data_IF_076044262697
#
_entry.id   IF_076044262697
#
_cell.length_a   1.000
_cell.length_b   1.000
_cell.length_c   1.000
_cell.angle_alpha   90.00
_cell.angle_beta   90.00
_cell.angle_gamma   90.00
#
_symmetry.space_group_name_H-M   'P 1'
#
loop_
_entity.id
_entity.type
_entity.pdbx_description
1 polymer ?
#
# COMPACT_ATOMS: atom_id res chain seq x y z
N UNK A 1 4.07 6.68 -21.56
CA UNK A 1 2.88 7.27 -20.92
C UNK A 1 2.74 6.82 -19.46
N UNK A 2 3.31 7.58 -18.24
CA UNK A 2 3.10 6.84 -17.13
C UNK A 2 1.65 7.01 -16.23
N UNK A 3 1.21 6.23 -16.60
CA UNK A 3 -0.41 5.98 -15.99
C UNK A 3 -0.30 6.52 -14.62
N UNK A 4 -0.91 7.89 -14.39
CA UNK A 4 -1.05 8.54 -13.32
C UNK A 4 -2.49 7.96 -12.70
N UNK A 5 -2.07 7.40 -11.54
CA UNK A 5 -3.59 6.75 -11.03
C UNK A 5 -4.42 8.20 -10.16
N UNK A 6 -4.62 8.87 -11.29
CA UNK A 6 -5.55 9.91 -11.28
C UNK A 6 -7.00 9.70 -10.28
N UNK A 7 -7.00 8.49 -9.63
CA UNK A 7 -8.49 8.36 -8.91
C UNK A 7 -8.67 9.15 -7.76
N UNK A 8 -7.40 9.89 -7.07
CA UNK A 8 -7.28 11.16 -6.38
C UNK A 8 -8.20 12.15 -6.32
N UNK A 9 -7.98 12.37 -7.88
CA UNK A 9 -8.69 13.67 -8.58
C UNK A 9 -10.23 14.07 -8.52
N UNK A 10 -10.84 12.04 -8.97
CA UNK A 10 -12.29 11.85 -9.03
C UNK A 10 -12.17 11.94 -8.01
N UNK A 11 -11.98 11.24 -7.17
CA UNK A 11 -12.52 11.42 -5.39
C UNK A 11 -12.66 12.89 -4.60
N UNK A 12 -11.44 13.62 -5.30
CA UNK A 12 -11.58 15.22 -4.55
C UNK A 12 -12.76 15.93 -5.32
N UNK A 13 -12.69 15.74 -6.52
CA UNK A 13 -13.82 16.55 -7.22
C UNK A 13 -15.42 15.68 -6.66
N UNK A 14 -15.42 14.59 -6.46
CA UNK A 14 -17.18 14.13 -5.95
C UNK A 14 -16.95 14.87 -4.80
N UNK A 15 -16.17 14.52 -4.09
CA UNK A 15 -16.52 14.98 -2.64
C UNK A 15 -16.50 16.94 -2.31
N UNK A 16 -16.02 17.16 -3.48
CA UNK A 16 -16.05 19.08 -3.53
C UNK A 16 -17.43 19.17 -3.99
N UNK A 17 -17.84 18.56 -5.31
CA UNK A 17 -19.19 19.25 -6.36
C UNK A 17 -20.39 18.00 -5.61
N UNK A 18 -20.04 17.00 -5.18
CA UNK A 18 -21.44 16.21 -5.05
C UNK A 18 -21.58 15.76 -3.75
N UNK A 19 -20.53 16.45 -3.12
CA UNK A 19 -20.77 16.39 -1.46
C UNK A 19 -20.52 14.44 -0.64
N UNK A 20 -19.77 13.93 -1.58
CA UNK A 20 -20.02 12.23 -1.06
C UNK A 20 -18.38 12.14 -0.17
N UNK A 21 -18.69 11.39 0.94
CA UNK A 21 -18.21 11.00 1.70
C UNK A 21 -16.70 10.61 1.10
N UNK A 22 -15.31 11.47 1.09
CA UNK A 22 -14.46 10.95 0.70
C UNK A 22 -13.43 9.39 0.83
N UNK A 23 -12.91 8.91 -0.31
CA UNK A 23 -12.84 7.58 -0.18
C UNK A 23 -11.55 7.35 0.41
N UNK A 24 -10.81 8.38 -0.49
CA UNK A 24 -9.31 8.67 0.73
C UNK A 24 -8.97 9.25 1.69
N UNK A 25 -8.19 8.49 2.78
CA UNK A 25 -8.05 10.00 3.43
C UNK A 25 -7.15 10.92 2.99
N UNK A 26 -5.96 10.95 2.16
CA UNK A 26 -5.40 12.30 1.41
C UNK A 26 -6.54 12.87 1.09
N UNK A 27 -7.60 12.20 0.43
CA UNK A 27 -8.77 13.30 -0.01
C UNK A 27 -9.20 14.15 0.61
N UNK A 28 -9.49 13.73 1.98
CA UNK A 28 -10.15 14.64 3.39
C UNK A 28 -9.10 15.95 3.72
N UNK A 29 -7.79 15.28 3.39
CA UNK A 29 -6.38 16.44 3.76
C UNK A 29 -6.11 17.22 3.18
N UNK A 30 -6.48 17.16 1.51
CA UNK A 30 -6.50 18.19 0.09
C UNK A 30 -7.63 19.10 0.30
N UNK A 31 -8.95 18.68 0.76
CA UNK A 31 -10.49 19.00 1.36
C UNK A 31 -10.04 20.18 2.28
N UNK A 32 -9.55 19.88 2.78
CA UNK A 32 -9.12 21.10 4.41
C UNK A 32 -8.10 21.81 3.82
N UNK A 33 -7.07 21.54 3.16
CA UNK A 33 -6.21 22.18 2.92
C UNK A 33 -6.71 23.61 1.41
N UNK A 34 -7.30 23.23 0.72
CA UNK A 34 -8.38 24.00 -0.54
C UNK A 34 -9.20 24.64 0.41
N UNK A 35 -9.85 25.08 1.91
CA UNK A 35 -10.13 25.94 2.38
C UNK A 35 -9.39 26.92 2.85
N UNK A 36 -8.36 26.43 3.18
CA UNK A 36 -6.79 27.39 3.11
C UNK A 36 -6.25 28.08 2.51
N UNK A 37 -5.98 27.22 1.45
CA UNK A 37 -4.88 27.31 0.46
C UNK A 37 -5.77 27.87 -1.09
N UNK A 38 -5.55 29.09 -1.57
CA UNK A 38 -5.92 29.77 -2.58
C UNK A 38 -5.60 28.66 -4.13
N UNK A 39 -4.18 28.76 -3.94
CA UNK A 39 -3.35 28.32 -5.14
C UNK A 39 -3.55 26.88 -5.47
N UNK A 40 -4.60 26.15 -4.53
CA UNK A 40 -4.97 24.66 -5.12
C UNK A 40 -6.46 24.56 -5.49
N UNK A 41 -7.22 25.78 -4.83
CA UNK A 41 -8.99 26.08 -5.79
C UNK A 41 -8.70 26.26 -7.40
N UNK A 42 -7.38 27.37 -7.68
CA UNK A 42 -7.01 27.59 -8.78
C UNK A 42 -7.06 26.27 -9.74
N UNK A 43 -6.48 25.22 -9.27
CA UNK A 43 -6.41 24.01 -10.38
C UNK A 43 -7.70 23.29 -10.48
N UNK A 44 -8.30 23.34 -10.20
CA UNK A 44 -9.72 22.82 -10.02
C UNK A 44 -10.89 23.81 -11.06
N UNK A 45 -11.74 22.99 -11.23
CA UNK A 45 -13.22 23.83 -11.90
C UNK A 45 -13.24 24.16 -11.32
N UNK A 46 -14.01 25.23 -11.87
CA UNK A 46 -14.87 26.75 -11.02
C UNK A 46 -16.37 27.01 -11.32
N UNK A 47 -16.58 25.89 -12.46
CA UNK A 47 -18.19 25.78 -12.73
C UNK A 47 -18.52 24.04 -12.15
N UNK A 48 -19.34 24.49 -12.20
CA UNK A 48 -20.04 22.95 -11.12
C UNK A 48 -20.41 21.91 -12.60
N UNK A 49 -20.79 22.53 -13.74
CA UNK A 49 -20.87 22.11 -14.68
C UNK A 49 -19.72 21.10 -15.48
N UNK A 50 -18.56 22.05 -15.59
CA UNK A 50 -16.98 21.13 -16.29
C UNK A 50 -16.92 20.18 -15.08
N UNK A 51 -16.86 20.49 -13.98
CA UNK A 51 -16.23 19.49 -13.08
C UNK A 51 -17.69 18.27 -12.94
N UNK A 52 -18.29 18.09 -13.31
CA UNK A 52 -19.70 17.32 -13.90
C UNK A 52 -18.89 16.68 -15.46
N UNK A 53 -18.74 17.10 -16.21
CA UNK A 53 -17.92 16.88 -17.52
C UNK A 53 -16.35 15.66 -16.68
N UNK A 54 -16.05 16.23 -16.37
CA UNK A 54 -14.24 16.02 -15.76
C UNK A 54 -14.62 14.89 -14.92
N UNK A 55 -15.31 14.41 -14.01
CA UNK A 55 -16.02 13.53 -13.14
C UNK A 55 -16.50 12.79 -14.35
N UNK A 56 -17.55 12.48 -15.06
CA UNK A 56 -17.43 11.59 -16.18
C UNK A 56 -16.75 11.16 -16.99
N UNK A 57 -15.72 12.05 -17.74
CA UNK A 57 -14.23 11.33 -18.18
C UNK A 57 -13.57 10.75 -17.53
N UNK A 58 -13.17 10.77 -16.75
CA UNK A 58 -12.61 10.28 -15.67
C UNK A 58 -13.15 9.07 -15.03
N UNK A 59 -14.49 8.83 -14.21
CA UNK A 59 -15.37 7.89 -14.55
C UNK A 59 -15.32 6.94 -15.57
N UNK A 60 -15.69 7.38 -16.73
CA UNK A 60 -15.49 6.39 -17.87
C UNK A 60 -13.98 5.65 -17.66
N UNK A 61 -12.94 6.66 -18.32
CA UNK A 61 -11.42 5.92 -18.10
C UNK A 61 -11.60 5.03 -17.10
N UNK A 62 -11.27 5.31 -15.81
CA UNK A 62 -11.42 4.75 -15.20
C UNK A 62 -12.45 2.75 -15.02
N UNK A 63 -13.56 3.06 -15.27
CA UNK A 63 -13.96 2.47 -15.86
C UNK A 63 -13.79 1.03 -16.25
N UNK A 64 -13.13 1.62 -17.80
CA UNK A 64 -12.49 1.01 -18.66
C UNK A 64 -11.53 0.54 -18.20
N UNK A 65 -10.49 1.06 -17.37
CA UNK A 65 -9.46 0.35 -16.99
C UNK A 65 -9.71 -1.03 -16.07
N UNK A 66 -10.17 -0.27 -15.12
CA UNK A 66 -10.50 -1.70 -14.18
C UNK A 66 -11.67 -2.85 -14.92
N UNK A 67 -12.40 -2.21 -15.42
CA UNK A 67 -13.39 -3.25 -16.80
C UNK A 67 -12.52 -4.31 -17.37
N UNK A 68 -11.26 -4.21 -17.98
CA UNK A 68 -10.10 -4.59 -18.64
C UNK A 68 -9.41 -5.61 -17.97
N UNK A 69 -8.77 -4.45 -16.88
CA UNK A 69 -8.31 -5.71 -15.76
C UNK A 69 -8.98 -6.39 -15.17
N UNK A 70 -10.32 -6.37 -15.09
CA UNK A 70 -11.00 -7.45 -14.40
C UNK A 70 -11.52 -8.85 -15.56
N UNK A 71 -11.53 -8.18 -16.32
CA UNK A 71 -11.78 -9.32 -18.11
C UNK A 71 -10.01 -10.04 -17.77
N UNK A 72 -9.07 -9.44 -17.56
CA UNK A 72 -8.17 -10.20 -17.99
C UNK A 72 -7.36 -11.29 -16.60
N UNK A 73 -7.86 -10.61 -15.44
CA UNK A 73 -7.78 -11.78 -14.56
C UNK A 73 -8.43 -12.66 -14.16
N UNK A 74 -9.95 -12.58 -14.79
CA UNK A 74 -10.77 -13.62 -15.06
C UNK A 74 -10.23 -14.39 -16.22
N UNK A 75 -10.15 -14.27 -17.04
CA UNK A 75 -9.72 -14.78 -18.41
C UNK A 75 -8.23 -15.92 -17.80
N UNK A 76 -7.32 -15.05 -17.24
CA UNK A 76 -6.23 -15.85 -16.28
C UNK A 76 -6.27 -16.87 -15.79
N UNK A 77 -7.49 -16.80 -14.37
CA UNK A 77 -7.42 -17.88 -13.80
C UNK A 77 -8.43 -18.71 -14.17
N UNK A 78 -9.82 -18.29 -15.51
CA UNK A 78 -10.47 -19.41 -15.90
C UNK A 78 -9.98 -20.28 -16.89
N UNK A 79 -8.66 -19.54 -17.84
CA UNK A 79 -8.02 -20.44 -18.55
C UNK A 79 -7.28 -21.75 -17.47
N UNK A 80 -6.49 -20.64 -16.57
CA UNK A 80 -5.60 -21.80 -15.21
C UNK A 80 -6.43 -23.13 -14.53
N UNK A 81 -8.10 -22.69 -14.18
CA UNK A 81 -8.78 -23.51 -13.87
C UNK A 81 -9.00 -25.08 -15.01
N UNK A 82 -9.31 -24.41 -16.34
CA UNK A 82 -9.65 -25.44 -17.81
C UNK A 82 -8.66 -26.16 -17.31
N UNK A 83 -6.93 -25.63 -17.15
CA UNK A 83 -5.65 -26.51 -17.83
C UNK A 83 -5.47 -27.92 -16.36
N UNK A 84 -6.67 -27.02 -15.08
CA UNK A 84 -6.11 -27.95 -14.20
C UNK A 84 -7.01 -29.35 -14.00
N UNK A 85 -8.57 -28.85 -14.30
CA UNK A 85 -9.33 -29.73 -14.29
C UNK A 85 -9.65 -30.40 -15.87
N UNK A 86 -9.90 -31.74 -16.73
CA UNK A 86 -10.28 -32.34 -17.50
C UNK A 86 -11.85 -31.38 -17.63
N UNK A 87 -11.87 -30.55 -18.94
CA UNK A 87 -13.58 -29.68 -19.13
C UNK A 87 -14.14 -29.87 -20.47
N UNK A 88 -15.29 -29.66 -20.27
CA UNK A 88 -16.08 -30.18 -21.03
C UNK A 88 -15.50 -29.63 -22.74
N UNK A 89 -16.01 -30.06 -23.59
CA UNK A 89 -15.30 -29.72 -25.36
C UNK A 89 -15.77 -28.30 -25.81
N UNK A 90 -17.15 -27.75 -24.77
CA UNK A 90 -17.32 -26.62 -25.13
C UNK A 90 -16.70 -24.75 -24.32
N UNK A 91 -15.72 -25.73 -23.46
CA UNK A 91 -14.64 -24.81 -22.82
C UNK A 91 -13.39 -24.44 -23.52
N UNK A 92 -13.46 -25.08 -25.24
CA UNK A 92 -11.96 -24.77 -26.14
C UNK A 92 -12.56 -23.40 -27.31
N UNK A 93 -13.52 -23.73 -27.19
CA UNK A 93 -14.37 -22.42 -28.03
C UNK A 93 -14.06 -20.77 -26.85
N UNK A 94 -13.20 -19.92 -27.92
CA UNK A 94 -12.74 -18.92 -27.29
C UNK A 94 -14.46 -17.94 -27.50
N UNK A 95 -15.44 -18.39 -27.91
CA UNK A 95 -16.29 -17.64 -28.27
C UNK A 95 -16.84 -17.79 -26.66
N UNK A 96 -17.31 -19.16 -26.23
CA UNK A 96 -17.79 -19.47 -25.30
C UNK A 96 -17.17 -18.83 -24.03
N UNK A 97 -15.45 -19.06 -23.59
CA UNK A 97 -14.79 -18.64 -22.68
C UNK A 97 -15.42 -16.92 -22.60
N UNK A 98 -15.22 -16.18 -23.50
CA UNK A 98 -15.92 -14.59 -23.70
C UNK A 98 -16.88 -14.19 -23.54
N UNK A 99 -17.99 -15.43 -23.53
CA UNK A 99 -19.44 -15.11 -23.07
C UNK A 99 -19.13 -14.89 -21.62
N UNK A 100 -19.05 -16.42 -21.14
CA UNK A 100 -18.68 -17.11 -19.68
C UNK A 100 -18.61 -15.74 -18.64
N UNK A 101 -16.78 -14.84 -19.54
CA UNK A 101 -16.32 -14.24 -18.62
C UNK A 101 -17.40 -12.96 -19.01
N UNK A 102 -17.84 -12.15 -19.77
CA UNK A 102 -18.82 -11.14 -20.04
C UNK A 102 -20.15 -11.47 -19.09
N UNK A 103 -20.28 -12.25 -18.62
CA UNK A 103 -22.03 -12.80 -18.28
C UNK A 103 -21.70 -12.50 -16.78
N UNK A 104 -20.30 -12.73 -16.24
CA UNK A 104 -19.88 -13.02 -14.69
C UNK A 104 -19.42 -11.84 -14.62
N UNK A 105 -19.23 -10.86 -15.58
CA UNK A 105 -18.63 -9.48 -15.16
C UNK A 105 -19.85 -8.53 -15.25
N UNK A 106 -20.81 -9.01 -15.63
CA UNK A 106 -22.17 -8.01 -16.16
C UNK A 106 -22.86 -8.62 -14.61
N UNK A 107 -22.98 -9.78 -13.77
CA UNK A 107 -23.39 -10.26 -12.80
C UNK A 107 -22.41 -9.05 -11.54
N UNK A 108 -21.90 -9.19 -11.57
CA UNK A 108 -21.10 -8.71 -10.67
C UNK A 108 -20.87 -6.69 -10.61
N UNK A 109 -21.89 -6.37 -11.91
CA UNK A 109 -21.86 -4.83 -11.88
C UNK A 109 -23.32 -4.77 -11.47
N UNK A 110 -24.23 -6.01 -11.76
CA UNK A 110 -25.53 -5.69 -11.32
C UNK A 110 -25.70 -5.90 -9.85
N UNK A 111 -24.47 -6.47 -9.40
CA UNK A 111 -24.67 -6.74 -7.94
C UNK A 111 -24.26 -5.36 -7.21
N UNK A 112 -23.42 -4.82 -7.75
CA UNK A 112 -22.46 -3.20 -7.02
C UNK A 112 -22.86 -2.36 -7.65
N UNK A 113 -22.90 -1.98 -8.72
CA UNK A 113 -23.40 -0.64 -9.65
C UNK A 113 -25.07 -0.47 -10.03
N UNK A 114 -25.48 -1.47 -10.18
CA UNK A 114 -26.80 -1.23 -10.97
C UNK A 114 -27.84 -2.16 -9.48
N UNK A 115 -27.65 -1.58 -8.60
CA UNK A 115 -28.54 -1.46 -7.15
C UNK A 115 -30.08 -1.13 -7.18
N UNK A 116 -30.54 -0.34 -8.20
CA UNK A 116 -32.09 -0.01 -8.32
C UNK A 116 -32.21 -0.81 -9.72
N UNK A 117 -34.16 -0.57 -9.78
CA UNK A 117 -34.38 -1.44 -11.22
C UNK A 117 -34.63 -0.35 -12.32
N UNK A 118 -34.38 1.28 -12.16
CA UNK A 118 -34.29 2.02 -12.70
C UNK A 118 -32.90 1.88 -13.66
N UNK A 119 -32.14 2.14 -12.53
CA UNK A 119 -30.52 1.67 -13.53
C UNK A 119 -30.28 0.51 -14.35
N UNK A 120 -31.03 -0.70 -14.08
CA UNK A 120 -30.83 -1.78 -15.11
C UNK A 120 -31.84 -1.51 -16.23
N UNK A 121 -32.64 -0.57 -16.48
CA UNK A 121 -32.93 -0.06 -17.45
C UNK A 121 -32.37 1.04 -18.00
N UNK A 122 -31.79 1.90 -17.51
CA UNK A 122 -30.85 2.80 -17.97
C UNK A 122 -29.82 2.80 -17.11
N UNK A 123 -28.43 1.84 -17.73
CA UNK A 123 -27.43 1.93 -16.80
C UNK A 123 -26.69 3.14 -17.18
N UNK A 124 -25.49 3.41 -16.06
CA UNK A 124 -25.04 4.57 -16.13
C UNK A 124 -23.81 5.23 -17.17
N UNK A 125 -24.04 6.50 -17.89
CA UNK A 125 -23.28 6.62 -18.65
C UNK A 125 -21.78 6.59 -18.86
N UNK A 126 -21.27 6.30 -17.60
CA UNK A 126 -19.62 6.14 -17.34
C UNK A 126 -19.32 4.50 -17.51
N UNK A 127 -20.42 3.95 -17.68
CA UNK A 127 -20.24 2.39 -18.36
C UNK A 127 -20.02 2.18 -19.84
N UNK A 128 -19.22 1.53 -20.47
CA UNK A 128 -18.96 1.24 -21.90
C UNK A 128 -20.34 1.15 -22.30
N UNK A 129 -20.28 1.81 -23.66
CA UNK A 129 -21.73 1.50 -24.54
C UNK A 129 -21.88 0.07 -24.86
N UNK A 130 -20.90 -0.85 -25.52
CA UNK A 130 -21.03 -2.42 -25.37
C UNK A 130 -21.31 -3.27 -24.55
N UNK A 131 -20.90 -2.59 -23.24
CA UNK A 131 -21.61 -3.51 -22.21
C UNK A 131 -22.99 -2.83 -21.76
N UNK A 132 -23.83 -1.66 -21.84
CA UNK A 132 -25.03 -1.13 -21.55
C UNK A 132 -25.56 -1.81 -22.61
N UNK A 133 -25.27 -2.44 -23.77
CA UNK A 133 -25.58 -3.23 -24.62
C UNK A 133 -26.04 -4.49 -24.25
N UNK A 134 -25.26 -5.05 -23.52
CA UNK A 134 -25.40 -6.33 -23.35
C UNK A 134 -26.44 -6.55 -21.59
N UNK A 135 -26.56 -5.08 -20.92
CA UNK A 135 -27.01 -5.12 -20.18
C UNK A 135 -28.49 -5.17 -20.21
N UNK A 136 -28.82 -4.15 -21.02
CA UNK A 136 -30.48 -4.24 -21.57
C UNK A 136 -30.99 -5.06 -22.52
N UNK A 137 -29.97 -5.25 -23.59
CA UNK A 137 -30.22 -6.91 -24.49
C UNK A 137 -30.84 -8.03 -23.37
N UNK A 138 -31.53 -8.68 -23.55
CA UNK A 138 -32.01 -9.67 -22.90
C UNK A 138 -31.62 -10.82 -23.70
N UNK A 139 -31.37 -10.70 -25.09
CA UNK A 139 -31.63 -11.88 -26.36
C UNK A 139 -29.83 -11.84 -26.05
N UNK A 140 -29.02 -10.91 -26.22
CA UNK A 140 -27.99 -11.23 -26.07
C UNK A 140 -26.81 -12.35 -25.81
N UNK A 141 -25.79 -12.86 -26.39
CA UNK A 141 -25.47 -13.76 -25.74
C UNK A 141 -24.34 -13.68 -24.69
N UNK A 142 -23.88 -12.74 -24.45
CA UNK A 142 -23.45 -11.70 -23.29
C UNK A 142 -24.49 -11.81 -22.12
N UNK A 143 -25.84 -11.92 -22.23
CA UNK A 143 -26.57 -11.41 -20.42
C UNK A 143 -26.20 -12.71 -20.61
N UNK A 144 -25.79 -12.88 -18.92
CA UNK A 144 -26.09 -13.66 -17.62
C UNK A 144 -27.44 -14.63 -18.11
N UNK A 145 -28.33 -14.21 -18.44
CA UNK A 145 -29.60 -15.07 -18.32
C UNK A 145 -29.76 -15.84 -19.41
N UNK A 146 -29.51 -15.45 -20.85
CA UNK A 146 -29.45 -16.04 -21.97
C UNK A 146 -28.13 -17.26 -22.11
N UNK A 147 -26.69 -16.63 -21.39
CA UNK A 147 -25.85 -17.26 -21.01
C UNK A 147 -26.23 -18.81 -21.05
N UNK A 148 -26.74 -18.34 -19.18
CA UNK A 148 -27.51 -19.64 -18.47
C UNK A 148 -28.83 -20.38 -19.58
N UNK A 149 -29.52 -19.98 -20.23
CA UNK A 149 -30.68 -20.78 -21.09
C UNK A 149 -30.14 -21.66 -22.05
N UNK A 150 -28.68 -21.01 -23.11
CA UNK A 150 -27.98 -21.28 -23.80
C UNK A 150 -26.82 -22.40 -23.42
N UNK A 151 -26.24 -22.21 -22.58
CA UNK A 151 -25.35 -23.72 -22.27
C UNK A 151 -25.55 -24.16 -21.56
N UNK A 152 -26.18 -23.48 -19.55
CA UNK A 152 -26.07 -23.96 -18.51
C UNK A 152 -27.39 -25.25 -18.50
N UNK A 153 -28.49 -24.87 -18.58
CA UNK A 153 -29.86 -25.45 -18.72
C UNK A 153 -30.10 -26.54 -18.96
N UNK A 154 -29.90 -26.59 -20.39
CA UNK A 154 -29.58 -28.53 -20.88
C UNK A 154 -28.79 -29.14 -20.75
N UNK A 155 -27.38 -28.62 -20.36
CA UNK A 155 -25.97 -29.50 -20.00
C UNK A 155 -26.00 -29.25 -18.65
N UNK A 156 -26.26 -30.07 -17.85
CA UNK A 156 -25.85 -30.35 -16.33
C UNK A 156 -24.35 -30.45 -16.24
N UNK A 157 -23.02 -31.47 -17.14
CA UNK A 157 -21.93 -31.26 -17.36
C UNK A 157 -21.62 -29.80 -17.04
N UNK A 158 -21.78 -29.16 -18.02
CA UNK A 158 -21.14 -27.70 -17.68
C UNK A 158 -22.06 -26.76 -16.56
N UNK A 159 -23.19 -26.89 -16.77
CA UNK A 159 -23.53 -26.49 -14.89
C UNK A 159 -22.65 -26.43 -13.85
N UNK A 160 -22.64 -28.01 -14.08
CA UNK A 160 -22.09 -28.27 -12.83
C UNK A 160 -20.71 -27.79 -12.72
N UNK A 161 -19.46 -27.44 -13.64
CA UNK A 161 -18.35 -27.41 -14.21
C UNK A 161 -18.54 -25.80 -14.11
N UNK A 162 -18.99 -25.18 -14.32
CA UNK A 162 -19.22 -23.93 -14.05
C UNK A 162 -19.69 -23.63 -12.84
N UNK A 163 -20.44 -24.20 -11.97
CA UNK A 163 -20.88 -23.95 -10.64
C UNK A 163 -18.97 -24.42 -9.91
N UNK A 164 -18.59 -25.17 -10.35
CA UNK A 164 -17.75 -25.77 -9.19
C UNK A 164 -16.55 -24.39 -9.38
N UNK A 165 -16.15 -23.81 -10.96
CA UNK A 165 -15.58 -23.18 -11.56
C UNK A 165 -15.72 -21.59 -10.45
N UNK A 166 -16.73 -20.66 -10.38
CA UNK A 166 -17.06 -20.03 -9.32
C UNK A 166 -16.72 -20.02 -7.85
N UNK A 167 -17.05 -21.54 -7.44
CA UNK A 167 -16.93 -21.89 -6.01
C UNK A 167 -15.51 -22.09 -5.50
N UNK A 168 -14.54 -22.18 -6.29
CA UNK A 168 -12.97 -21.89 -6.40
C UNK A 168 -12.35 -20.57 -5.62
N UNK A 169 -12.05 -21.23 -4.85
CA UNK A 169 -10.90 -20.27 -3.56
C UNK A 169 -10.43 -19.03 -4.35
N UNK A 170 -9.73 -18.97 -5.71
CA UNK A 170 -8.85 -18.50 -6.10
C UNK A 170 -9.69 -17.41 -6.92
N UNK A 171 -11.34 -18.00 -7.54
CA UNK A 171 -11.71 -17.18 -8.61
C UNK A 171 -12.85 -16.65 -7.50
N UNK A 172 -13.14 -17.10 -6.08
CA UNK A 172 -13.78 -16.15 -5.42
C UNK A 172 -13.25 -15.02 -4.53
N UNK A 173 -11.82 -15.17 -4.37
CA UNK A 173 -10.89 -14.52 -3.97
C UNK A 173 -10.74 -12.92 -5.33
N UNK A 174 -10.93 -13.17 -6.29
CA UNK A 174 -10.68 -12.28 -7.84
C UNK A 174 -11.54 -11.79 -8.20
N UNK A 175 -12.81 -12.65 -7.95
CA UNK A 175 -14.60 -12.11 -7.93
C UNK A 175 -15.04 -10.80 -7.13
N UNK A 176 -14.31 -11.51 -5.45
CA UNK A 176 -14.45 -10.16 -4.60
C UNK A 176 -13.39 -8.48 -5.06
N UNK A 177 -12.46 -9.32 -5.31
CA UNK A 177 -11.33 -7.70 -5.67
C UNK A 177 -12.57 -7.22 -6.77
N UNK A 178 -12.62 -7.80 -7.63
CA UNK A 178 -13.58 -6.92 -9.12
C UNK A 178 -15.22 -6.31 -8.23
N UNK A 179 -14.97 -7.23 -7.37
CA UNK A 179 -16.94 -6.36 -6.95
C UNK A 179 -16.60 -4.93 -5.79
N UNK A 180 -15.32 -4.84 -5.91
CA UNK A 180 -14.60 -3.75 -4.63
C UNK A 180 -13.64 -2.77 -5.87
N UNK A 181 -13.21 -3.47 -6.84
CA UNK A 181 -13.26 -2.44 -7.60
C UNK A 181 -14.25 -1.61 -8.71
N UNK A 182 -15.10 -2.25 -8.79
CA UNK A 182 -16.54 -1.48 -9.62
C UNK A 182 -17.31 -0.81 -8.48
N UNK A 183 -17.01 -1.60 -6.93
CA UNK A 183 -17.86 -0.22 -5.90
C UNK A 183 -17.06 1.15 -5.63
N UNK A 184 -15.35 0.76 -5.99
CA UNK A 184 -14.77 1.76 -5.69
C UNK A 184 -14.97 2.87 -7.08
N UNK A 185 -15.36 2.42 -8.09
CA UNK A 185 -15.44 3.29 -9.29
C UNK A 185 -17.09 3.92 -9.30
N UNK A 186 -17.93 3.13 -8.78
CA UNK A 186 -19.24 3.77 -8.27
C UNK A 186 -19.37 5.05 -7.54
N UNK A 187 -18.32 5.09 -6.41
CA UNK A 187 -18.16 5.93 -5.49
C UNK A 187 -19.12 5.60 -4.26
N UNK A 188 -19.54 6.95 -3.63
CA UNK A 188 -20.39 6.32 -2.28
C UNK A 188 -20.69 5.71 -1.32
N UNK A 189 -19.24 5.40 -1.21
CA UNK A 189 -18.81 4.45 -0.29
C UNK A 189 -19.24 4.58 1.29
N UNK A 190 -19.83 3.47 1.97
CA UNK A 190 -20.26 3.51 3.37
C UNK A 190 -19.29 2.90 4.04
N UNK A 191 -18.96 3.28 5.34
CA UNK A 191 -17.83 3.16 6.25
C UNK A 191 -18.25 1.30 6.85
N UNK A 192 -19.37 1.30 6.30
CA UNK A 192 -19.78 -0.21 6.64
C UNK A 192 -19.60 -1.24 5.31
N UNK A 193 -19.31 -0.91 3.98
CA UNK A 193 -18.57 -1.45 3.04
C UNK A 193 -17.23 -1.50 3.47
N UNK A 194 -16.20 -0.41 3.80
CA UNK A 194 -14.66 -0.87 4.19
C UNK A 194 -15.02 -1.91 5.31
N UNK A 195 -15.63 -1.67 6.26
CA UNK A 195 -15.65 -2.37 7.41
C UNK A 195 -15.65 -4.46 6.79
N UNK A 196 -16.96 -4.38 6.13
CA UNK A 196 -17.10 -5.44 5.61
C UNK A 196 -15.96 -5.94 4.71
N UNK A 197 -14.98 -5.00 3.61
CA UNK A 197 -13.68 -5.44 2.89
C UNK A 197 -12.92 -5.79 3.74
N UNK A 198 -12.76 -5.12 5.28
CA UNK A 198 -11.61 -5.45 6.34
C UNK A 198 -11.58 -6.42 7.06
N UNK A 199 -13.54 -6.86 7.11
CA UNK A 199 -13.71 -8.46 7.75
C UNK A 199 -12.53 -9.54 6.65
N UNK A 200 -13.40 -9.33 4.99
CA UNK A 200 -13.02 -10.00 3.95
C UNK A 200 -11.16 -10.57 3.76
N UNK A 201 -10.55 -9.37 4.11
CA UNK A 201 -9.19 -9.25 3.21
C UNK A 201 -8.29 -9.37 4.93
N UNK A 202 -8.97 -9.58 6.24
CA UNK A 202 -7.56 -9.25 7.30
C UNK A 202 -6.84 -7.97 7.65
N UNK A 203 -6.48 -7.19 6.28
CA UNK A 203 -5.56 -6.35 6.17
C UNK A 203 -6.63 -4.76 6.71
N UNK A 204 -6.00 -3.58 6.97
CA UNK A 204 -6.51 -2.14 6.83
C UNK A 204 -6.13 -1.57 5.80
N UNK A 205 -6.85 -1.25 4.91
CA UNK A 205 -6.65 -0.74 3.54
C UNK A 205 -5.69 0.50 4.03
N UNK A 206 -4.43 0.49 4.47
CA UNK A 206 -3.42 1.34 3.82
C UNK A 206 -2.73 1.28 2.14
N UNK A 207 -2.51 2.57 1.98
CA UNK A 207 -2.72 2.86 0.62
C UNK A 207 -1.33 2.80 -1.03
N UNK A 208 -0.61 1.71 -0.01
CA UNK A 208 0.56 0.86 -1.12
C UNK A 208 0.23 -0.48 -1.61
N UNK A 209 -1.32 -0.62 -2.57
CA UNK A 209 -1.27 -1.42 -3.63
C UNK A 209 -0.96 -0.84 -5.19
N UNK A 210 0.59 -0.29 -5.13
CA UNK A 210 0.94 -0.63 -6.41
C UNK A 210 0.82 -1.77 -6.89
N UNK A 211 -0.07 -2.15 -8.10
CA UNK A 211 0.63 -3.35 -8.67
C UNK A 211 1.82 -3.46 -9.24
N UNK A 212 2.05 -4.82 -8.33
CA UNK A 212 3.34 -5.41 -9.04
C UNK A 212 3.17 -5.42 -10.66
N UNK A 213 4.22 -4.45 -11.36
CA UNK A 213 4.12 -4.72 -12.52
C UNK A 213 5.19 -5.36 -12.75
N UNK A 214 5.17 -6.67 -13.27
CA UNK A 214 6.22 -7.58 -13.92
C UNK A 214 6.03 -6.79 -15.46
N UNK A 215 7.02 -6.22 -15.93
CA UNK A 215 7.20 -5.39 -16.70
C UNK A 215 8.39 -6.47 -17.62
N UNK A 216 7.92 -7.04 -18.77
CA UNK A 216 9.12 -7.87 -19.81
C UNK A 216 8.99 -7.01 -20.99
N UNK A 217 9.34 -6.52 -22.00
CA UNK A 217 9.13 -5.98 -23.50
C UNK A 217 8.83 -5.23 -23.67
N UNK A 218 9.00 -4.19 -24.59
CA UNK A 218 10.10 -3.60 -25.31
C UNK A 218 10.02 -2.56 -26.04
N UNK A 219 10.93 -1.82 -26.31
CA UNK A 219 10.99 -0.62 -26.74
C UNK A 219 10.26 -0.43 -28.66
N UNK A 220 9.62 0.91 -29.00
CA UNK A 220 9.28 1.18 -30.04
C UNK A 220 9.12 2.88 -29.75
N UNK A 221 9.99 3.59 -30.46
CA UNK A 221 9.83 4.83 -31.12
C UNK A 221 8.99 5.87 -31.43
N UNK A 222 8.85 7.06 -30.93
CA UNK A 222 8.58 8.24 -31.60
C UNK A 222 8.73 10.02 -30.34
N UNK A 223 9.04 10.58 -31.34
CA UNK A 223 9.93 12.27 -30.51
C UNK A 223 8.72 13.06 -30.64
N UNK A 224 8.58 13.46 -29.49
CA UNK A 224 8.02 15.28 -29.54
C UNK A 224 8.15 15.85 -27.63
N UNK A 225 8.81 17.11 -27.78
CA UNK A 225 9.24 17.37 -26.52
C UNK A 225 8.86 18.44 -26.35
N UNK A 226 7.94 18.56 -25.41
CA UNK A 226 6.44 20.28 -24.84
C UNK A 226 6.70 20.48 -23.38
N UNK A 227 6.77 19.18 -22.98
CA UNK A 227 6.05 19.07 -21.12
C UNK A 227 7.01 18.78 -20.30
N UNK A 228 8.51 19.16 -19.90
CA UNK A 228 9.28 18.80 -19.70
C UNK A 228 9.24 19.82 -18.11
N UNK A 229 9.39 21.15 -18.94
CA UNK A 229 9.49 22.21 -17.75
C UNK A 229 8.54 22.49 -16.97
N UNK A 230 6.89 22.10 -16.83
CA UNK A 230 6.05 21.98 -16.10
C UNK A 230 5.89 20.85 -14.88
N UNK A 231 7.24 20.18 -14.49
CA UNK A 231 6.97 18.73 -13.75
C UNK A 231 8.21 19.65 -13.04
N UNK A 232 9.08 20.28 -13.55
CA UNK A 232 10.29 20.83 -12.19
C UNK A 232 9.84 22.04 -11.57
N UNK A 233 9.19 22.74 -11.69
CA UNK A 233 8.07 23.63 -10.82
C UNK A 233 7.54 23.26 -9.04
N UNK A 234 7.81 21.34 -9.82
CA UNK A 234 6.70 20.82 -8.63
C UNK A 234 7.57 19.94 -7.05
N UNK A 235 8.90 19.86 -7.89
CA UNK A 235 10.13 19.12 -7.44
C UNK A 235 10.75 20.25 -6.00
N UNK A 236 10.97 21.47 -6.77
CA UNK A 236 11.57 22.56 -5.80
C UNK A 236 10.68 22.80 -4.30
N UNK A 237 9.59 22.12 -4.65
CA UNK A 237 8.56 23.41 -3.73
C UNK A 237 8.00 22.24 -2.45
N UNK A 238 9.07 21.61 -1.96
CA UNK A 238 9.29 20.31 -0.74
C UNK A 238 10.39 21.17 -0.23
N UNK A 239 10.73 22.52 0.10
CA UNK A 239 11.70 22.80 0.68
C UNK A 239 11.35 22.74 1.85
N UNK A 240 12.15 21.70 3.01
CA UNK A 240 11.72 21.47 4.47
C UNK A 240 11.67 22.23 5.24
N UNK A 241 10.68 22.17 6.62
CA UNK A 241 10.82 22.92 7.78
C UNK A 241 10.42 22.29 8.50
N UNK A 242 11.13 21.02 8.82
CA UNK A 242 11.12 19.64 9.99
C UNK A 242 12.34 19.87 10.21
N UNK A 243 13.11 20.18 11.27
CA UNK A 243 14.27 20.74 11.90
C UNK A 243 13.95 19.80 13.26
N UNK A 244 14.84 18.46 13.13
CA UNK A 244 15.61 18.22 14.23
C UNK A 244 16.17 16.61 13.64
N UNK A 245 17.83 17.13 13.29
CA UNK A 245 18.81 16.47 13.34
C UNK A 245 19.26 15.11 12.83
N UNK A 246 19.71 15.00 12.07
CA UNK A 246 20.39 13.98 11.81
C UNK A 246 21.96 14.12 11.58
N UNK A 247 22.54 13.44 12.41
CA UNK A 247 24.43 13.49 12.25
C UNK A 247 24.60 13.09 11.06
N UNK A 248 25.64 14.11 9.98
CA UNK A 248 26.19 13.91 9.33
C UNK A 248 27.32 12.84 9.65
N UNK A 249 27.87 11.68 9.21
CA UNK A 249 28.97 10.78 9.64
C UNK A 249 29.71 11.09 8.75
N UNK A 250 30.49 12.58 9.50
CA UNK A 250 31.64 12.63 8.66
C UNK A 250 32.95 11.64 9.28
N UNK A 251 33.61 10.91 8.44
CA UNK A 251 34.48 9.53 8.44
C UNK A 251 36.15 10.33 9.47
N UNK A 252 35.45 9.24 10.52
CA UNK A 252 36.91 9.42 11.76
C UNK A 252 37.96 8.63 11.21
N UNK A 253 39.12 9.19 11.05
CA UNK A 253 40.33 9.19 10.40
C UNK A 253 40.48 7.62 11.82
N UNK A 254 40.68 6.25 11.22
CA UNK A 254 41.21 5.24 11.78
C UNK A 254 42.47 5.29 12.35
N UNK A 255 43.61 6.51 12.50
CA UNK A 255 44.57 6.49 12.43
C UNK A 255 44.84 7.58 14.15
N UNK A 256 43.67 8.06 14.30
CA UNK A 256 43.73 8.80 15.44
C UNK A 256 43.02 7.92 16.71
N UNK A 257 44.53 8.55 17.88
CA UNK A 257 43.65 7.73 19.55
C UNK A 257 43.07 9.34 20.15
N UNK A 258 41.38 9.05 20.62
CA UNK A 258 41.21 10.52 20.65
C UNK A 258 40.74 10.14 22.80
N UNK A 259 42.06 9.36 23.24
CA UNK A 259 41.82 9.04 24.55
C UNK A 259 42.74 9.86 25.26
N UNK A 260 43.68 10.84 24.78
CA UNK A 260 44.84 11.20 24.88
C UNK A 260 44.86 13.22 24.76
N UNK A 261 43.72 13.44 24.80
CA UNK A 261 43.33 14.63 24.60
C UNK A 261 42.47 15.07 25.95
N UNK A 262 42.92 15.19 27.35
CA UNK A 262 42.76 15.99 28.31
C UNK A 262 42.15 16.97 28.18
N UNK A 263 41.15 16.96 29.36
CA UNK A 263 40.40 18.89 29.79
C UNK A 263 41.57 19.75 30.49
N UNK A 264 41.68 20.65 29.54
CA UNK A 264 42.41 21.80 30.30
C UNK A 264 42.36 22.97 30.08
N UNK A 265 40.84 23.97 30.79
CA UNK A 265 40.73 25.07 31.07
C UNK A 265 41.72 26.22 30.93
N UNK A 266 41.71 27.08 30.09
CA UNK A 266 41.73 28.57 31.17
C UNK A 266 41.12 29.51 30.22
N UNK A 267 40.59 30.59 31.54
CA UNK A 267 39.85 31.91 31.29
C UNK A 267 40.45 33.07 30.72
N UNK A 268 39.59 33.99 30.70
CA UNK A 268 39.62 35.36 30.64
C UNK A 268 40.63 35.91 29.26
N UNK A 269 39.51 36.89 28.26
CA UNK A 269 39.56 38.60 28.56
C UNK A 269 40.71 39.02 27.39
N UNK A 270 39.95 40.00 26.09
CA UNK A 270 40.59 41.13 26.33
C UNK A 270 40.66 41.41 24.73
N UNK A 271 40.03 42.09 23.93
CA UNK A 271 40.98 43.17 22.96
C UNK A 271 41.56 43.21 21.62
N UNK A 272 40.19 43.85 20.86
CA UNK A 272 41.25 44.97 19.51
C UNK A 272 41.65 43.87 18.33
N UNK A 273 40.71 44.58 17.28
CA UNK A 273 40.34 45.18 16.55
C UNK A 273 40.95 45.58 15.17
N UNK A 274 40.18 46.24 14.40
CA UNK A 274 40.28 47.14 13.32
C UNK A 274 40.30 45.67 11.96
N UNK A 275 39.34 45.83 10.75
CA UNK A 275 39.15 47.06 9.77
C UNK A 275 39.79 46.48 8.38
N UNK A 276 38.92 46.42 7.53
CA UNK A 276 38.11 47.73 6.55
C UNK A 276 37.53 46.58 4.82
N UNK A 277 35.89 47.57 5.08
CA UNK A 277 36.01 47.58 3.36
C UNK A 277 36.51 47.01 2.14
N UNK A 278 35.59 46.83 0.83
CA UNK A 278 34.53 47.66 0.50
C UNK A 278 34.67 46.73 -1.10
N UNK A 279 33.21 46.88 -1.65
CA UNK A 279 32.80 46.62 -3.34
C UNK A 279 33.23 45.46 -3.37
N UNK A 280 32.24 44.74 -4.34
CA UNK A 280 31.23 44.75 -5.24
C UNK A 280 32.44 44.55 -6.94
N UNK A 281 31.85 43.32 -6.79
CA UNK A 281 31.41 43.06 -8.38
C UNK A 281 30.95 41.60 -9.00
N UNK A 282 30.11 42.06 -9.35
CA UNK A 282 28.72 40.56 -9.91
C UNK A 282 29.90 40.15 -11.16
N UNK A 283 29.55 39.35 -11.47
CA UNK A 283 30.15 38.40 -12.46
C UNK A 283 29.97 37.01 -13.29
N UNK A 284 28.46 37.15 -13.36
CA UNK A 284 27.98 35.66 -13.28
C UNK A 284 27.35 35.10 -14.46
N UNK A 285 28.27 35.38 -15.62
CA UNK A 285 27.88 35.27 -16.50
C UNK A 285 29.51 34.22 -17.74
N UNK A 286 30.16 33.81 -17.57
CA UNK A 286 31.33 32.64 -18.42
C UNK A 286 31.20 31.62 -18.53
N UNK A 287 30.58 30.90 -19.43
CA UNK A 287 30.48 29.39 -19.87
C UNK A 287 31.82 29.21 -20.53
N UNK A 288 32.40 27.57 -19.85
CA UNK A 288 33.30 26.83 -21.05
C UNK A 288 33.79 25.84 -20.10
N UNK A 289 34.39 24.64 -20.86
CA UNK A 289 33.75 23.11 -20.76
C UNK A 289 34.91 22.06 -19.71
N UNK A 290 34.34 20.79 -18.89
CA UNK A 290 35.15 20.47 -18.23
C UNK A 290 36.24 19.97 -18.64
N UNK A 291 37.45 19.53 -17.89
CA UNK A 291 38.67 19.02 -18.31
C UNK A 291 38.29 17.67 -17.35
N UNK A 292 38.74 16.02 -18.41
CA UNK A 292 39.20 15.13 -17.53
C UNK A 292 40.34 14.81 -16.90
N UNK A 293 40.82 14.35 -15.71
CA UNK A 293 41.77 14.00 -15.26
C UNK A 293 42.43 12.90 -15.52
N UNK A 294 43.72 12.84 -16.52
CA UNK A 294 44.56 11.66 -17.14
C UNK A 294 45.17 11.13 -15.94
N UNK A 295 45.95 9.99 -15.23
CA UNK A 295 47.14 9.84 -15.24
C UNK A 295 46.74 7.70 -14.99
N UNK A 296 47.51 6.79 -15.42
CA UNK A 296 48.77 7.22 -15.65
C UNK A 296 49.27 5.85 -16.32
N UNK A 297 49.90 5.30 -17.23
CA UNK A 297 50.15 4.16 -17.83
C UNK A 297 51.41 3.34 -16.92
N UNK A 298 51.04 1.69 -16.84
CA UNK A 298 51.97 0.94 -16.46
C UNK A 298 51.85 -0.50 -17.37
N UNK A 299 52.82 -0.37 -18.03
CA UNK A 299 53.06 -1.26 -18.97
C UNK A 299 53.27 -2.45 -18.47
N UNK A 300 52.79 -3.82 -18.68
CA UNK A 300 52.68 -5.49 -18.60
C UNK A 300 52.96 -6.13 -19.57
N UNK A 301 53.90 -6.76 -19.43
CA UNK A 301 53.89 -7.53 -21.02
C UNK A 301 53.25 -9.17 -21.13
N UNK A 302 52.35 -9.24 -22.00
CA UNK A 302 51.87 -10.46 -21.79
C UNK A 302 52.24 -10.94 -23.46
N UNK A 303 52.48 -12.40 -23.68
CA UNK A 303 52.85 -13.05 -24.76
C UNK A 303 51.57 -13.67 -25.03
N UNK A 304 50.74 -13.15 -25.33
CA UNK A 304 49.51 -13.86 -25.86
C UNK A 304 49.98 -14.19 -27.64
N UNK A 305 49.68 -15.95 -27.51
CA UNK A 305 49.89 -16.57 -28.62
C UNK A 305 49.22 -16.02 -30.07
N UNK A 306 49.43 -16.01 -31.22
CA UNK A 306 48.92 -15.31 -32.36
C UNK A 306 47.66 -15.99 -32.82
N UNK A 307 46.80 -15.48 -32.92
CA UNK A 307 45.92 -15.92 -33.55
C UNK A 307 45.63 -16.45 -35.23
N UNK A 308 45.71 -17.96 -34.73
CA UNK A 308 45.74 -18.23 -36.08
C UNK A 308 44.26 -18.17 -37.20
N UNK A 309 44.24 -17.57 -37.97
CA UNK A 309 43.30 -17.22 -38.65
C UNK A 309 43.39 -18.18 -39.69
N UNK A 310 42.29 -19.25 -39.42
CA UNK A 310 42.50 -20.72 -39.88
C UNK A 310 40.84 -20.21 -40.80
N UNK A 311 40.73 -20.19 -42.04
CA UNK A 311 39.93 -19.65 -42.69
C UNK A 311 38.86 -21.40 -43.02
N UNK A 312 37.92 -21.86 -42.49
CA UNK A 312 36.93 -22.36 -42.73
C UNK A 312 36.30 -22.05 -44.22
N UNK A 313 37.08 -22.95 -44.96
CA UNK A 313 36.37 -23.08 -46.36
C UNK A 313 35.55 -23.62 -46.37
N UNK A 314 34.29 -23.14 -46.74
CA UNK A 314 32.87 -24.00 -46.73
C UNK A 314 32.93 -24.75 -48.40
N UNK A 315 32.42 -26.32 -48.37
CA UNK A 315 32.80 -27.12 -49.52
C UNK A 315 32.56 -28.47 -49.17
N UNK A 316 31.61 -28.96 -49.30
CA UNK A 316 31.37 -30.33 -49.66
C UNK A 316 30.74 -31.11 -48.55
N UNK A 317 29.37 -31.50 -48.00
CA UNK A 317 28.84 -32.78 -48.09
C UNK A 317 29.38 -33.78 -47.33
N UNK A 318 29.37 -34.27 -46.37
CA UNK A 318 28.70 -35.98 -46.02
C UNK A 318 28.18 -35.83 -44.20
N UNK A 319 26.86 -36.68 -44.57
CA UNK A 319 26.20 -37.48 -43.48
C UNK A 319 27.24 -38.06 -42.52
N UNK A 320 26.64 -37.01 -40.80
CA UNK A 320 26.59 -37.95 -39.79
C UNK A 320 26.18 -37.39 -38.75
N UNK A 321 25.22 -37.68 -38.28
CA UNK A 321 24.17 -37.70 -36.73
C UNK A 321 25.09 -38.48 -35.33
N UNK A 322 26.29 -37.12 -35.08
CA UNK A 322 25.99 -37.26 -33.52
C UNK A 322 27.11 -36.45 -32.56
N UNK A 323 26.93 -35.22 -32.85
CA UNK A 323 27.59 -34.45 -32.55
C UNK A 323 27.54 -33.57 -31.03
N UNK A 324 26.60 -34.03 -30.39
CA UNK A 324 25.97 -33.56 -29.45
C UNK A 324 26.52 -34.25 -28.31
N UNK A 325 27.81 -35.22 -28.42
CA UNK A 325 27.96 -36.38 -26.91
C UNK A 325 29.63 -36.02 -26.76
N UNK A 326 30.10 -34.91 -27.28
CA UNK A 326 31.41 -34.14 -26.97
C UNK A 326 31.72 -34.08 -25.23
N UNK A 327 32.23 -35.18 -24.53
CA UNK A 327 32.47 -35.18 -23.12
C UNK A 327 33.72 -34.10 -22.93
N UNK A 328 34.11 -33.19 -23.52
CA UNK A 328 35.06 -32.00 -23.50
C UNK A 328 34.03 -30.23 -23.14
N UNK A 329 32.94 -30.90 -24.43
CA UNK A 329 32.09 -29.90 -23.98
C UNK A 329 31.01 -29.51 -23.01
N UNK A 330 30.69 -31.15 -22.63
CA UNK A 330 29.69 -31.24 -20.85
C UNK A 330 30.93 -30.63 -19.89
N UNK A 331 32.04 -31.00 -20.25
CA UNK A 331 32.99 -30.38 -18.81
C UNK A 331 33.14 -29.28 -19.07
N UNK A 332 32.92 -28.14 -19.87
CA UNK A 332 33.21 -27.17 -20.27
C UNK A 332 32.10 -26.23 -19.88
N UNK A 333 30.48 -26.95 -20.04
CA UNK A 333 29.68 -26.15 -19.63
C UNK A 333 29.00 -26.77 -18.59
N UNK A 334 29.84 -26.56 -17.67
CA UNK A 334 29.06 -26.68 -16.25
C UNK A 334 28.03 -25.94 -15.97
N UNK A 335 26.87 -26.93 -15.55
CA UNK A 335 25.54 -26.13 -15.62
C UNK A 335 25.35 -25.18 -14.40
N UNK A 336 25.31 -23.74 -14.66
CA UNK A 336 25.12 -22.75 -13.79
C UNK A 336 24.43 -23.15 -11.95
N UNK A 337 24.75 -23.74 -10.73
CA UNK A 337 24.31 -23.78 -9.96
C UNK A 337 23.60 -22.44 -9.71
N UNK A 338 22.16 -22.81 -9.17
CA UNK A 338 21.15 -22.01 -8.75
C UNK A 338 21.51 -20.97 -7.60
N UNK A 339 21.57 -20.19 -7.68
CA UNK A 339 21.91 -19.04 -6.60
C UNK A 339 21.00 -19.37 -5.32
N UNK A 340 21.85 -19.96 -4.24
CA UNK A 340 21.34 -20.01 -3.01
C UNK A 340 20.31 -19.30 -2.35
N UNK A 341 18.88 -19.18 -1.93
CA UNK A 341 18.10 -18.21 -1.82
C UNK A 341 18.52 -17.75 -0.39
N UNK A 342 18.15 -16.56 -0.36
CA UNK A 342 18.52 -15.60 1.07
C UNK A 342 18.21 -15.80 2.11
N UNK A 343 17.73 -16.91 2.27
CA UNK A 343 17.41 -17.53 3.98
C UNK A 343 18.72 -18.42 4.20
N UNK A 344 18.71 -19.21 3.35
CA UNK A 344 20.12 -20.39 3.35
C UNK A 344 21.20 -19.39 3.64
N UNK A 345 21.42 -18.05 2.69
CA UNK A 345 22.47 -17.54 2.86
C UNK A 345 22.64 -17.03 4.21
N UNK A 346 21.26 -16.39 4.72
CA UNK A 346 21.35 -16.11 5.97
C UNK A 346 21.86 -17.03 7.13
N UNK A 347 21.55 -18.39 6.58
CA UNK A 347 21.92 -19.75 7.53
C UNK A 347 23.00 -19.43 7.58
N UNK A 348 24.12 -19.64 6.11
CA UNK A 348 25.36 -19.65 6.08
C UNK A 348 25.87 -18.65 7.42
N UNK A 349 25.28 -17.73 6.72
CA UNK A 349 26.42 -16.55 7.34
C UNK A 349 26.00 -16.48 8.99
N UNK A 350 24.74 -17.43 9.71
CA UNK A 350 24.71 -17.25 11.00
C UNK A 350 25.44 -18.29 11.09
N UNK A 351 25.80 -19.78 10.27
CA UNK A 351 27.04 -20.39 11.46
C UNK A 351 28.43 -19.88 11.03
N UNK A 352 28.28 -19.36 9.97
CA UNK A 352 30.23 -18.72 9.92
C UNK A 352 30.18 -17.59 10.86
N UNK A 353 29.55 -16.56 10.70
CA UNK A 353 29.54 -15.27 11.81
C UNK A 353 28.81 -15.43 13.16
N UNK A 354 27.92 -16.34 13.61
CA UNK A 354 27.63 -16.73 14.76
C UNK A 354 26.60 -15.23 15.22
N UNK A 355 26.61 -14.97 16.45
CA UNK A 355 26.28 -14.12 16.92
C UNK A 355 26.59 -12.73 16.51
N UNK A 356 27.46 -12.85 15.46
CA UNK A 356 28.20 -11.56 14.94
C UNK A 356 27.38 -11.18 13.21
N UNK A 357 27.35 -12.11 12.94
CA UNK A 357 26.52 -11.88 11.75
C UNK A 357 25.27 -10.43 11.79
N UNK A 358 25.54 -9.93 10.77
CA UNK A 358 24.85 -8.48 10.48
C UNK A 358 23.41 -8.46 11.09
N UNK A 359 22.56 -9.83 10.68
CA UNK A 359 21.44 -9.65 10.30
C UNK A 359 20.84 -9.72 11.85
N UNK A 360 21.64 -10.70 12.53
CA UNK A 360 21.36 -11.08 14.00
C UNK A 360 21.61 -9.82 14.53
N UNK A 361 22.87 -8.89 14.53
CA UNK A 361 23.20 -7.77 15.02
C UNK A 361 22.15 -6.91 15.21
N UNK A 362 21.69 -6.19 13.76
CA UNK A 362 20.31 -5.45 13.46
C UNK A 362 18.91 -6.23 14.40
N UNK A 363 18.80 -7.42 14.13
CA UNK A 363 17.73 -7.82 14.89
C UNK A 363 17.61 -7.20 16.48
N UNK A 364 19.23 -7.56 16.46
CA UNK A 364 19.48 -7.44 18.76
C UNK A 364 19.25 -5.81 18.74
N UNK A 365 19.60 -4.85 17.98
CA UNK A 365 19.91 -3.49 18.05
C UNK A 365 18.00 -2.78 17.99
N UNK A 366 17.62 -3.45 16.58
CA UNK A 366 16.05 -3.11 16.98
C UNK A 366 15.25 -3.78 18.41
N UNK A 367 15.49 -4.85 18.68
CA UNK A 367 14.86 -5.82 19.84
C UNK A 367 15.07 -4.51 20.94
N UNK A 368 16.52 -3.66 21.01
CA UNK A 368 16.95 -2.87 21.98
C UNK A 368 16.38 -1.71 22.00
N UNK A 369 16.08 -1.05 20.34
CA UNK A 369 15.65 0.01 20.04
C UNK A 369 14.33 0.36 20.82
N UNK A 370 13.14 -0.76 20.68
CA UNK A 370 12.19 -1.18 20.90
C UNK A 370 12.13 -1.02 22.22
N UNK A 371 12.47 -2.09 22.97
CA UNK A 371 12.68 -1.29 24.69
C UNK A 371 12.96 -0.18 25.33
N UNK A 372 13.85 0.17 24.65
CA UNK A 372 14.33 1.60 25.14
C UNK A 372 13.10 2.59 24.90
N UNK A 373 12.32 2.55 23.53
CA UNK A 373 10.85 3.55 23.33
C UNK A 373 10.00 3.37 24.32
N UNK A 374 9.68 1.97 24.37
CA UNK A 374 8.71 1.33 25.65
C UNK A 374 8.96 1.51 26.71
N UNK A 375 10.41 2.46 27.52
CA UNK A 375 10.18 2.39 28.98
C UNK A 375 10.60 4.05 28.64
N UNK A 376 11.06 4.50 27.57
CA UNK A 376 10.20 6.18 27.40
C UNK A 376 9.12 6.63 27.72
N UNK A 377 8.04 5.77 26.59
CA UNK A 377 6.69 5.73 27.10
C UNK A 377 6.16 5.79 28.11
N UNK A 378 6.78 4.43 29.12
CA UNK A 378 6.60 4.65 30.87
C UNK A 378 6.84 5.69 31.04
N UNK A 379 8.11 6.12 31.21
CA UNK A 379 8.66 7.27 32.08
C UNK A 379 7.76 8.63 32.03
N UNK A 380 7.39 8.98 30.59
CA UNK A 380 6.42 9.64 30.30
C UNK A 380 5.12 9.85 30.93
N UNK A 381 4.77 8.79 30.72
CA UNK A 381 3.25 8.20 31.57
C UNK A 381 3.55 8.55 32.95
N UNK A 382 4.58 8.60 33.53
CA UNK A 382 4.98 8.52 35.22
C UNK A 382 4.83 10.26 34.98
N UNK A 383 5.60 10.45 34.93
CA UNK A 383 6.10 12.16 34.23
C UNK A 383 4.59 12.82 34.52
N UNK A 384 3.65 12.21 33.46
CA UNK A 384 2.55 12.97 33.41
C UNK A 384 1.52 12.93 34.24
N UNK A 385 1.51 11.53 35.48
CA UNK A 385 0.56 11.40 36.80
C UNK A 385 1.09 12.13 37.71
N UNK A 386 2.71 12.36 38.06
CA UNK A 386 3.66 13.02 38.88
C UNK A 386 3.10 14.08 38.91
N UNK A 387 3.12 15.33 37.58
CA UNK A 387 2.87 16.43 37.15
C UNK A 387 1.08 16.93 37.44
N UNK A 388 0.38 15.42 37.34
CA UNK A 388 -0.88 15.63 37.79
C UNK A 388 -1.14 15.38 38.95
N UNK A 389 -0.54 14.97 39.55
CA UNK A 389 -1.22 14.64 41.28
C UNK A 389 -0.40 15.75 41.58
N UNK A 390 0.87 16.47 41.60
CA UNK A 390 1.40 17.97 41.99
C UNK A 390 0.33 18.83 41.74
N UNK A 391 -0.29 18.70 40.18
CA UNK A 391 -1.24 20.04 39.91
C UNK A 391 -2.40 19.77 41.31
N UNK A 392 -2.80 18.37 41.43
CA UNK A 392 -4.00 18.08 42.69
C UNK A 392 -3.73 18.57 43.53
N UNK A 393 -2.69 18.49 43.82
CA UNK A 393 -1.68 18.56 45.25
C UNK A 393 -1.82 20.30 45.73
N UNK A 394 -1.17 20.87 44.29
CA UNK A 394 -0.78 22.36 44.82
C UNK A 394 -2.51 22.91 44.81
N UNK A 395 -3.39 22.23 44.07
CA UNK A 395 -4.69 23.04 43.92
C UNK A 395 -5.86 22.44 45.20
N UNK A 396 -4.96 21.12 45.58
CA UNK A 396 -5.55 21.06 47.35
C UNK A 396 -4.42 21.54 48.65
N UNK A 397 -3.62 22.43 48.01
CA UNK A 397 -3.04 23.28 48.99
C UNK A 397 -4.80 24.37 49.76
N UNK A 398 -4.45 24.00 51.38
CA UNK A 398 -5.87 24.04 51.84
C UNK A 398 -5.32 25.88 51.90
N UNK A 399 -5.71 26.53 51.15
CA UNK A 399 -6.30 28.00 51.81
C UNK A 399 -7.16 27.77 52.89
N UNK A 400 -6.56 28.44 54.28
CA UNK A 400 -6.35 29.03 55.58
C UNK A 400 -7.87 28.68 56.23
N UNK A 401 -8.64 27.68 55.83
CA UNK A 401 -10.18 27.77 56.62
C UNK A 401 -10.92 26.42 56.57
N UNK A 402 -10.31 25.48 57.25
CA UNK A 402 -10.57 24.10 57.34
C UNK A 402 -9.30 23.30 58.04
N UNK A 403 -8.42 23.84 58.78
CA UNK A 403 -7.61 22.99 59.58
C UNK A 403 -8.51 23.48 61.04
N UNK A 404 -9.74 22.98 61.19
CA UNK A 404 -9.87 23.04 63.07
C UNK A 404 -10.29 21.27 62.74
N UNK A 405 -9.59 20.67 63.75
CA UNK A 405 -9.82 19.54 63.67
C UNK A 405 -11.10 19.18 64.63
N UNK A 406 -12.05 18.12 63.89
CA UNK A 406 -13.13 17.50 64.23
C UNK A 406 -13.14 17.36 65.57
N UNK A 407 -13.35 17.63 66.60
CA UNK A 407 -13.69 16.92 67.64
C UNK A 407 -14.42 15.46 68.04
N UNK A 408 -13.93 15.07 68.94
CA UNK A 408 -13.70 13.31 69.21
C UNK A 408 -15.59 13.17 69.25
N UNK A 409 -16.05 12.45 68.47
CA UNK A 409 -17.06 11.45 67.96
C UNK A 409 -17.87 11.30 69.88
N UNK A 410 -18.29 12.06 69.97
CA UNK A 410 -19.58 11.39 71.45
C UNK A 410 -20.56 9.89 70.77
N UNK A 411 -20.13 8.90 70.63
CA UNK A 411 -21.23 7.93 70.83
C UNK A 411 -22.74 7.76 71.28
N UNK A 412 -23.66 7.22 70.75
CA UNK A 412 -24.99 6.81 71.33
C UNK A 412 -26.08 7.84 70.99
N UNK A 413 -27.48 8.03 70.97
CA UNK A 413 -27.93 6.14 70.71
C UNK A 413 -28.93 6.21 69.30
N UNK A 414 -29.29 4.96 69.01
CA UNK A 414 -30.34 4.72 68.31
C UNK A 414 -31.79 5.63 68.06
N UNK A 415 -32.01 5.88 66.93
CA UNK A 415 -33.57 6.29 66.50
C UNK A 415 -33.41 6.29 65.17
N UNK A 416 -34.54 5.42 64.34
CA UNK A 416 -35.18 5.65 63.09
C UNK A 416 -34.85 6.47 62.16
N UNK A 417 -34.06 5.92 61.00
CA UNK A 417 -34.07 6.64 59.91
C UNK A 417 -34.95 6.30 58.25
N UNK A 418 -35.50 7.85 58.12
CA UNK A 418 -36.48 6.88 56.85
C UNK A 418 -35.39 6.13 55.57
N UNK A 419 -36.11 5.62 55.05
CA UNK A 419 -35.28 5.43 53.61
C UNK A 419 -35.01 6.21 52.85
N UNK A 420 -33.73 5.55 52.50
CA UNK A 420 -32.90 6.57 51.36
C UNK A 420 -33.44 6.02 49.66
N UNK A 421 -33.30 7.28 49.01
CA UNK A 421 -34.36 7.18 47.86
C UNK A 421 -33.21 6.98 46.88
N UNK A 422 -33.65 6.12 45.97
CA UNK A 422 -33.09 5.49 44.98
C UNK A 422 -32.48 6.67 43.79
N UNK A 423 -31.12 5.98 43.90
CA UNK A 423 -30.49 7.33 43.11
C UNK A 423 -30.32 6.44 41.92
N UNK A 424 -31.43 7.08 41.05
CA UNK A 424 -31.94 6.26 39.39
C UNK A 424 -30.23 5.93 38.94
N UNK A 425 -30.16 4.89 38.74
CA UNK A 425 -28.66 4.72 38.43
C UNK A 425 -29.14 4.73 36.64
N UNK A 426 -28.17 5.79 35.74
CA UNK A 426 -28.12 5.44 34.66
C UNK A 426 -28.53 4.44 33.96
N UNK A 427 -28.85 4.62 32.51
CA UNK A 427 -29.74 3.48 32.12
C UNK A 427 -28.27 2.79 31.07
N UNK A 428 -27.40 3.24 31.55
CA UNK A 428 -25.94 2.74 30.53
C UNK A 428 -25.56 1.59 31.65
N UNK A 429 -25.42 2.10 32.62
CA UNK A 429 -25.38 0.92 33.88
C UNK A 429 -26.20 -0.32 34.15
N UNK A 430 -27.41 -0.15 34.24
CA UNK A 430 -28.30 -1.18 34.26
C UNK A 430 -27.48 -2.02 32.86
N UNK A 431 -27.98 -1.94 31.73
CA UNK A 431 -27.58 -1.98 30.36
C UNK A 431 -26.28 -3.14 30.79
N UNK A 432 -25.01 -2.26 31.04
CA UNK A 432 -24.23 -3.09 31.35
C UNK A 432 -23.59 -4.03 32.38
N UNK A 433 -24.36 -3.77 33.08
CA UNK A 433 -25.26 -5.06 34.30
C UNK A 433 -25.58 -6.48 33.90
N UNK A 434 -26.89 -5.79 32.90
CA UNK A 434 -27.17 -6.83 32.38
C UNK A 434 -26.64 -8.02 31.50
N UNK A 435 -25.59 -7.16 30.58
CA UNK A 435 -25.18 -7.77 29.74
C UNK A 435 -24.35 -8.15 30.38
N UNK A 436 -23.68 -8.31 31.55
CA UNK A 436 -22.33 -9.03 32.70
C UNK A 436 -23.42 -10.76 33.14
N UNK A 437 -24.44 -10.21 34.00
CA UNK A 437 -25.54 -11.40 34.43
C UNK A 437 -26.02 -12.21 33.16
N UNK A 438 -26.73 -11.39 31.57
CA UNK A 438 -26.67 -12.46 30.68
C UNK A 438 -25.40 -13.53 30.07
N UNK A 439 -23.99 -12.60 30.62
CA UNK A 439 -22.97 -13.75 29.85
C UNK A 439 -22.54 -14.48 30.43
N UNK A 440 -22.66 -14.35 32.10
CA UNK A 440 -22.66 -15.07 33.14
C UNK A 440 -23.85 -16.63 33.08
N UNK A 441 -24.94 -16.26 32.41
CA UNK A 441 -26.15 -17.61 32.12
C UNK A 441 -25.75 -18.36 31.42
N UNK A 442 -24.88 -18.10 30.21
CA UNK A 442 -24.53 -19.12 29.13
C UNK A 442 -23.78 -19.65 29.48
N UNK A 443 -24.34 -21.17 29.56
CA UNK A 443 -23.62 -22.33 29.55
C UNK A 443 -22.41 -22.79 28.13
N UNK A 444 -21.06 -22.65 28.01
CA UNK A 444 -20.53 -23.21 27.13
C UNK A 444 -20.95 -24.29 26.26
N UNK A 445 -21.22 -24.14 25.35
CA UNK A 445 -21.98 -25.49 24.31
C UNK A 445 -20.84 -25.98 23.50
N UNK A 446 -19.80 -25.47 24.21
CA UNK A 446 -18.50 -26.07 23.20
C UNK A 446 -17.81 -27.61 22.93
N UNK A 447 -18.32 -28.24 21.97
CA UNK A 447 -17.43 -29.74 22.05
C UNK A 447 -16.04 -29.51 22.53
N UNK A 448 -15.34 -30.30 23.30
CA UNK A 448 -13.74 -30.48 24.09
C UNK A 448 -13.20 -31.42 22.38
N UNK A 449 -12.46 -30.83 22.16
CA UNK A 449 -12.03 -31.58 20.56
C UNK A 449 -10.67 -32.29 21.35
N UNK A 450 -10.67 -33.68 21.34
CA UNK A 450 -9.50 -34.59 22.00
C UNK A 450 -8.98 -34.60 20.96
N UNK A 451 -7.54 -34.90 20.38
CA UNK A 451 -6.74 -35.39 19.32
C UNK A 451 -5.95 -37.18 20.00
N UNK A 452 -6.81 -37.57 19.22
CA UNK A 452 -5.57 -39.05 19.36
C UNK A 452 -4.22 -38.81 18.99
#
# INVERSE_FOLDING_TARGET
MKQTNQMWKLDLLEAKFEELPPRYPHTKKLLFALKHKNKLAKKLPTSKEDAQEEIKKLKTLYFEQKYHAAYTKLEKEVKKFIKQKKAPEVFESDDFLSQLITAKLIKCLGSTVLLSKQLKTDPPEFIQENVRKYIVDKSSPFNPSQFFVQYCQNSKEVNNYCSNLWNSKSVKSIVGDIEWSFKMVRGNLSKQDFEERKKQTGAPVNEDVGVSGDENSSEESSDEPENEEQLSAFDGLVAASDQEDDNTDEGLDPNINYNEVTDEEPSEDESEGSSSDSDSADDFFEEEPPKKKSKGSLDDEYNLPELAQGYYSGGSDDESDDVDNDEVVKSITQQRKNRRGQRARQKIWAQKYGKEAKHIVQKRQQIQSEREIRQREYEERQRKRELKAQMLAEKQQPTGANTEPLGERKSRPSTVTPPAEDKKIHPSWEAKKLAEEKLKNVKFQGKKITFD
#
